data_IF_045905371544
#
_entry.id   IF_045905371544
#
_cell.length_a   1.000
_cell.length_b   1.000
_cell.length_c   1.000
_cell.angle_alpha   90.00
_cell.angle_beta   90.00
_cell.angle_gamma   90.00
#
_symmetry.space_group_name_H-M   'P 1'
#
loop_
_entity.id
_entity.type
_entity.pdbx_description
1 polymer ?
#
# COMPACT_ATOMS: atom_id res chain seq x y z
N UNK A 1 23.69 9.31 -8.17
CA UNK A 1 23.35 8.22 -7.50
C UNK A 1 21.29 8.98 -7.79
N UNK A 2 20.77 7.43 -8.14
CA UNK A 2 19.10 8.06 -8.02
C UNK A 2 18.83 8.40 -6.92
N UNK A 3 17.91 8.96 -6.98
CA UNK A 3 16.44 9.41 -5.52
C UNK A 3 15.96 7.54 -4.98
N UNK A 4 15.28 7.88 -3.55
CA UNK A 4 14.91 6.70 -3.15
C UNK A 4 13.55 7.21 -4.05
N UNK A 5 12.64 6.25 -4.29
CA UNK A 5 11.02 5.14 -4.20
C UNK A 5 11.25 5.23 -5.94
N UNK A 6 9.86 4.69 -6.24
CA UNK A 6 10.41 3.96 -7.37
C UNK A 6 9.54 5.77 -8.92
N UNK A 7 9.08 6.55 -8.40
CA UNK A 7 9.02 7.32 -9.03
C UNK A 7 10.41 8.09 -9.59
N UNK A 8 11.38 7.97 -8.81
CA UNK A 8 12.58 8.81 -9.37
C UNK A 8 13.51 7.87 -9.54
N UNK A 9 13.08 6.84 -10.41
CA UNK A 9 13.76 5.40 -11.54
C UNK A 9 13.66 5.96 -12.56
N UNK A 10 12.88 6.75 -12.89
CA UNK A 10 12.12 7.15 -14.53
C UNK A 10 13.43 7.21 -15.24
N UNK A 11 14.47 8.08 -15.12
CA UNK A 11 15.62 8.43 -15.44
C UNK A 11 16.92 7.54 -15.03
N UNK A 12 16.60 6.66 -14.55
CA UNK A 12 17.70 5.51 -14.33
C UNK A 12 18.82 5.47 -15.21
N UNK A 13 19.80 5.91 -15.41
CA UNK A 13 20.99 5.04 -16.55
C UNK A 13 21.27 3.98 -16.73
N UNK A 14 20.90 3.09 -15.64
CA UNK A 14 21.66 1.58 -15.32
C UNK A 14 20.80 0.91 -15.50
N UNK A 15 18.83 1.02 -15.37
CA UNK A 15 17.99 -0.06 -15.40
C UNK A 15 16.33 1.01 -15.95
N UNK A 16 16.12 0.06 -16.69
CA UNK A 16 14.55 0.56 -17.22
C UNK A 16 13.78 0.54 -16.07
N UNK A 17 12.95 0.78 -15.68
CA UNK A 17 12.06 0.68 -14.61
C UNK A 17 10.39 1.65 -15.19
N UNK A 18 9.35 0.33 -15.51
CA UNK A 18 7.68 1.00 -15.42
C UNK A 18 7.46 1.70 -14.09
N UNK A 19 7.36 2.97 -14.16
CA UNK A 19 6.92 3.72 -12.62
C UNK A 19 5.66 3.20 -12.66
N UNK A 20 4.78 3.37 -13.88
CA UNK A 20 3.25 3.02 -13.86
C UNK A 20 2.52 1.85 -12.87
N UNK A 21 3.40 0.67 -13.08
CA UNK A 21 3.31 -0.53 -12.62
C UNK A 21 3.78 -0.85 -11.21
N UNK A 22 3.77 -0.24 -10.03
CA UNK A 22 4.19 -0.68 -9.05
C UNK A 22 3.32 -2.02 -8.32
N UNK A 23 4.24 -2.77 -7.49
CA UNK A 23 4.10 -4.12 -6.80
C UNK A 23 2.83 -3.51 -5.99
N UNK A 24 2.17 -4.60 -6.07
CA UNK A 24 0.62 -4.93 -5.26
C UNK A 24 0.31 -4.98 -4.20
N UNK A 25 1.89 -6.16 -3.91
CA UNK A 25 2.17 -6.37 -2.37
C UNK A 25 2.97 -4.99 -1.66
N UNK A 26 3.41 -4.71 -2.14
CA UNK A 26 4.20 -3.36 -1.57
C UNK A 26 2.75 -2.22 -1.23
N UNK A 27 2.23 -2.09 -2.68
CA UNK A 27 0.64 -1.18 -1.72
C UNK A 27 -0.08 -1.79 -0.95
N UNK A 28 -0.01 -2.81 -0.69
CA UNK A 28 -1.09 -3.47 0.35
C UNK A 28 -0.49 -3.19 1.49
N UNK A 29 1.02 -3.47 1.68
CA UNK A 29 1.81 -3.14 3.09
C UNK A 29 1.54 -2.14 3.07
N UNK A 30 1.77 -1.00 2.43
CA UNK A 30 1.51 0.98 2.79
C UNK A 30 0.01 0.71 3.13
N UNK A 31 -1.02 0.64 2.98
CA UNK A 31 -2.13 0.26 3.54
C UNK A 31 -2.19 -0.52 5.06
N UNK A 32 -1.90 -1.37 4.81
CA UNK A 32 -1.89 -2.31 6.14
C UNK A 32 -0.90 -0.99 7.44
N UNK A 33 -0.05 -0.78 7.04
CA UNK A 33 0.87 0.86 8.20
C UNK A 33 -0.15 1.79 8.08
N UNK A 34 -0.81 2.19 7.27
CA UNK A 34 -1.70 3.19 7.24
C UNK A 34 -2.92 3.12 8.28
N UNK A 35 -3.84 2.11 8.01
CA UNK A 35 -4.62 1.46 9.10
C UNK A 35 -4.24 1.28 10.41
N UNK A 36 -2.69 0.63 10.51
CA UNK A 36 -2.62 0.40 11.75
C UNK A 36 -2.16 2.08 12.39
N UNK A 37 -1.72 3.40 11.70
CA UNK A 37 -1.23 4.55 11.96
C UNK A 37 -2.69 4.81 12.46
N UNK A 38 -3.62 4.60 11.43
CA UNK A 38 -4.90 5.51 11.96
C UNK A 38 -5.40 4.88 13.51
N UNK A 39 -5.67 3.43 13.74
CA UNK A 39 -5.55 3.16 14.62
C UNK A 39 -5.11 2.87 15.92
N UNK A 40 -4.12 3.63 15.40
CA UNK A 40 -2.93 4.16 17.16
C UNK A 40 -3.42 5.71 17.13
N UNK A 41 -3.59 6.24 16.45
CA UNK A 41 -4.32 7.99 15.96
C UNK A 41 -5.72 7.50 17.08
N UNK A 42 -6.46 6.68 17.24
CA UNK A 42 -7.50 7.13 17.67
C UNK A 42 -7.00 6.18 18.70
N UNK A 43 -6.71 5.34 19.31
CA UNK A 43 -6.33 4.57 20.72
C UNK A 43 -5.43 5.97 21.47
N UNK A 44 -4.61 6.47 20.47
CA UNK A 44 -4.10 7.71 21.63
C UNK A 44 -5.44 9.12 22.08
N UNK A 45 -6.25 9.18 21.53
CA UNK A 45 -7.40 10.07 21.71
C UNK A 45 -8.04 9.21 22.76
N UNK A 46 -8.13 7.80 22.71
CA UNK A 46 -9.18 6.88 23.58
C UNK A 46 -10.68 6.56 23.08
N UNK A 47 -10.26 6.86 21.50
CA UNK A 47 -11.67 6.15 20.67
C UNK A 47 -11.64 4.54 20.26
N UNK A 48 -13.03 4.13 20.31
CA UNK A 48 -12.55 2.47 19.83
C UNK A 48 -12.31 2.37 18.55
N UNK A 49 -10.72 1.56 18.22
CA UNK A 49 -10.17 1.21 17.36
C UNK A 49 -10.64 -0.20 16.52
N UNK A 50 -11.57 -0.92 17.07
CA UNK A 50 -12.16 -2.00 16.65
C UNK A 50 -13.44 -1.49 15.58
N UNK A 51 -14.47 -0.54 15.85
CA UNK A 51 -15.69 -0.28 15.10
C UNK A 51 -15.50 -0.06 13.57
N UNK A 52 -14.46 0.88 13.82
CA UNK A 52 -13.94 1.65 12.20
C UNK A 52 -12.91 0.32 11.04
N UNK A 53 -13.71 0.28 10.11
CA UNK A 53 -12.77 -0.21 8.59
C UNK A 53 -12.06 -1.52 8.64
N UNK A 54 -13.15 -2.63 9.54
CA UNK A 54 -12.79 -4.18 9.06
C UNK A 54 -13.53 -4.36 7.40
N UNK A 55 -14.73 -3.46 6.75
CA UNK A 55 -15.73 -3.14 5.57
C UNK A 55 -14.84 -3.27 4.49
N UNK A 56 -13.56 -2.27 4.46
CA UNK A 56 -13.13 -2.23 2.82
C UNK A 56 -12.26 -3.33 2.38
N UNK A 57 -11.43 -4.30 3.41
CA UNK A 57 -10.86 -4.74 3.23
C UNK A 57 -11.24 -6.17 2.48
N UNK A 58 -12.23 -5.75 1.36
CA UNK A 58 -12.36 -6.95 0.46
C UNK A 58 -11.91 -6.35 -0.88
N UNK A 59 -10.51 -6.11 -1.18
CA UNK A 59 -9.73 -6.13 -2.62
C UNK A 59 -9.65 -7.72 -2.87
N UNK A 60 -10.67 -8.47 -3.62
CA UNK A 60 -10.96 -9.85 -3.74
C UNK A 60 -10.11 -9.18 -4.93
N UNK A 61 -8.82 -10.02 -5.03
CA UNK A 61 -7.97 -10.12 -6.19
C UNK A 61 -7.99 -11.79 -6.97
N UNK A 62 -9.42 -11.87 -6.94
CA UNK A 62 -9.59 -13.35 -7.48
C UNK A 62 -10.24 -12.56 -8.87
N UNK A 63 -9.63 -12.36 -9.87
CA UNK A 63 -9.58 -12.77 -11.27
C UNK A 63 -8.56 -14.26 -11.43
N UNK A 64 -8.98 -15.18 -10.88
CA UNK A 64 -8.72 -16.52 -11.00
C UNK A 64 -8.28 -16.54 -12.55
N UNK A 65 -7.74 -16.61 -13.27
CA UNK A 65 -7.63 -17.21 -14.92
C UNK A 65 -7.79 -18.11 -14.16
N UNK A 66 -8.73 -19.00 -15.32
CA UNK A 66 -9.25 -20.40 -15.36
C UNK A 66 -9.86 -20.72 -16.83
N UNK A 67 -9.17 -20.84 -17.70
CA UNK A 67 -9.89 -21.66 -18.58
C UNK A 67 -10.07 -20.95 -20.26
#
# INVERSE_FOLDING_TARGET
VMGDGLANQINNPEVEVDITKPDMTIRQQIMQLKIMTNRLGNANIGNDVDFQDASEFSITGEVHGRG
#
